data_IF_415555091481
#
_entry.id   IF_415555091481
#
_cell.length_a   1.000
_cell.length_b   1.000
_cell.length_c   1.000
_cell.angle_alpha   90.00
_cell.angle_beta   90.00
_cell.angle_gamma   90.00
#
_symmetry.space_group_name_H-M   'P 1'
#
loop_
_entity.id
_entity.type
_entity.pdbx_description
1 polymer ?
#
# COMPACT_ATOMS: atom_id res chain seq x y z
N UNK A 1 26.60 -21.16 19.81
CA UNK A 1 26.65 -21.56 18.17
C UNK A 1 24.90 -21.40 17.94
N UNK A 2 23.98 -20.94 17.32
CA UNK A 2 22.78 -21.12 16.95
C UNK A 2 22.99 -20.39 15.23
N UNK A 3 23.20 -20.99 14.50
CA UNK A 3 23.37 -21.01 12.60
C UNK A 3 22.29 -21.15 12.35
N UNK A 4 21.53 -20.24 12.43
CA UNK A 4 20.04 -20.28 11.77
C UNK A 4 20.60 -20.36 10.22
N UNK A 5 19.37 -20.38 9.66
CA UNK A 5 19.61 -19.78 7.91
C UNK A 5 20.06 -18.88 7.92
N UNK A 6 21.36 -18.41 7.18
CA UNK A 6 21.68 -17.22 6.72
C UNK A 6 20.64 -16.76 5.34
N UNK A 7 20.36 -15.56 5.20
CA UNK A 7 19.30 -15.24 4.14
C UNK A 7 20.53 -14.40 3.54
N UNK A 8 20.70 -14.41 1.89
CA UNK A 8 21.52 -13.18 1.43
C UNK A 8 20.75 -12.48 0.24
N UNK A 9 21.03 -11.64 0.12
CA UNK A 9 20.76 -10.80 -1.02
C UNK A 9 22.03 -10.93 -2.03
N UNK A 10 22.00 -11.21 -3.09
CA UNK A 10 22.90 -11.24 -3.64
C UNK A 10 23.16 -10.74 -5.45
N UNK A 11 24.05 -9.94 -5.63
CA UNK A 11 24.09 -9.43 -7.05
C UNK A 11 25.74 -9.80 -8.22
N UNK A 12 24.86 -10.59 -8.65
CA UNK A 12 26.58 -11.16 -10.08
C UNK A 12 26.00 -10.92 -11.07
N UNK A 13 26.97 -10.40 -12.10
CA UNK A 13 27.08 -10.37 -13.70
C UNK A 13 26.90 -11.62 -14.12
N UNK A 14 26.91 -12.79 -13.76
CA UNK A 14 26.36 -13.80 -14.48
C UNK A 14 26.04 -15.14 -13.02
N UNK A 15 25.33 -16.04 -13.46
CA UNK A 15 24.98 -17.21 -12.50
C UNK A 15 26.09 -18.22 -12.40
N UNK A 16 27.45 -17.98 -13.58
CA UNK A 16 28.03 -19.11 -13.37
C UNK A 16 29.27 -18.55 -12.90
N UNK A 17 29.40 -17.32 -12.53
CA UNK A 17 30.75 -16.63 -11.86
C UNK A 17 30.36 -16.62 -10.23
N UNK A 18 31.31 -16.65 -9.10
CA UNK A 18 30.98 -16.32 -8.01
C UNK A 18 31.58 -15.29 -7.68
N UNK A 19 31.84 -14.21 -9.17
CA UNK A 19 32.22 -12.90 -8.76
C UNK A 19 30.80 -11.72 -8.20
N UNK A 20 30.44 -11.34 -6.74
CA UNK A 20 29.62 -11.14 -6.61
C UNK A 20 29.45 -9.38 -6.39
N UNK A 21 28.89 -8.70 -7.43
CA UNK A 21 28.76 -7.08 -7.11
C UNK A 21 27.77 -6.51 -5.89
N UNK A 22 27.14 -7.26 -4.99
CA UNK A 22 26.72 -7.11 -4.17
C UNK A 22 26.55 -8.28 -3.19
N UNK A 23 26.68 -8.60 -2.22
CA UNK A 23 26.82 -9.86 -1.10
C UNK A 23 26.86 -9.50 0.19
N UNK A 24 24.90 -8.85 0.30
CA UNK A 24 24.56 -8.71 1.58
C UNK A 24 23.49 -9.93 2.57
N UNK A 25 23.93 -9.90 3.77
CA UNK A 25 23.19 -10.46 4.50
C UNK A 25 21.63 -9.88 4.77
N UNK A 26 20.75 -11.04 4.46
CA UNK A 26 19.31 -9.66 5.18
C UNK A 26 19.47 -10.51 6.59
N UNK A 27 19.41 -9.08 7.49
CA UNK A 27 19.20 -9.07 9.10
C UNK A 27 18.22 -8.47 9.55
N UNK A 28 17.52 -8.58 10.70
CA UNK A 28 16.80 -8.32 11.94
C UNK A 28 16.42 -6.62 11.27
N UNK A 29 18.08 -6.18 11.84
CA UNK A 29 18.18 -4.78 12.21
C UNK A 29 18.26 -3.56 11.03
N UNK A 30 18.12 -4.55 10.19
CA UNK A 30 18.29 -3.36 8.32
C UNK A 30 16.96 -3.17 8.23
N UNK A 31 16.70 -1.61 8.21
CA UNK A 31 15.65 -1.35 7.89
C UNK A 31 15.36 -0.86 6.15
N UNK A 32 14.70 -1.93 5.83
CA UNK A 32 14.55 -2.19 4.13
C UNK A 32 13.39 -0.98 4.00
N UNK A 33 13.64 0.00 2.91
CA UNK A 33 12.44 0.91 2.29
C UNK A 33 12.53 0.40 0.73
N UNK A 34 11.28 0.80 -0.03
CA UNK A 34 11.01 0.47 -1.34
C UNK A 34 10.66 1.88 -1.51
N UNK A 35 11.57 2.58 -2.24
CA UNK A 35 11.66 4.24 -2.86
C UNK A 35 11.20 3.96 -4.49
N UNK A 36 10.00 4.83 -4.66
CA UNK A 36 9.28 4.26 -6.18
C UNK A 36 9.48 2.72 -6.25
N UNK A 37 8.59 2.40 -7.44
CA UNK A 37 8.37 0.72 -7.78
C UNK A 37 9.68 0.15 -8.10
N UNK A 38 10.93 0.79 -8.27
CA UNK A 38 11.73 0.38 -8.74
C UNK A 38 13.27 0.34 -7.69
N UNK A 39 12.92 0.98 -6.74
CA UNK A 39 14.09 1.12 -6.06
C UNK A 39 13.95 0.78 -4.68
N UNK A 40 14.62 -0.05 -3.73
CA UNK A 40 14.93 -0.60 -2.66
C UNK A 40 16.26 0.12 -1.96
N UNK A 41 16.07 0.73 -0.74
CA UNK A 41 17.11 0.94 -0.40
C UNK A 41 17.29 0.83 1.38
N UNK A 42 18.81 0.44 1.59
CA UNK A 42 18.42 0.17 3.36
C UNK A 42 19.71 0.53 3.96
N UNK A 43 20.42 0.64 5.13
CA UNK A 43 21.43 0.99 5.33
C UNK A 43 21.83 -0.47 6.48
N UNK A 44 23.24 -0.36 6.23
CA UNK A 44 23.59 -1.56 6.71
C UNK A 44 24.37 -1.87 8.27
N UNK A 45 24.82 -2.97 8.66
CA UNK A 45 25.32 -2.35 10.02
C UNK A 45 26.36 -1.97 10.55
N UNK A 46 27.54 -1.54 9.43
CA UNK A 46 28.48 -0.49 8.96
C UNK A 46 27.99 0.84 8.94
N UNK A 47 26.43 1.17 8.75
CA UNK A 47 25.83 2.68 9.02
C UNK A 47 26.50 2.54 7.09
N UNK A 48 26.45 1.89 6.21
CA UNK A 48 26.50 2.18 4.96
C UNK A 48 24.68 2.04 4.31
N UNK A 49 24.62 3.28 3.47
CA UNK A 49 23.66 3.59 2.77
C UNK A 49 23.56 2.63 1.54
N UNK A 50 23.26 1.33 1.49
CA UNK A 50 22.55 0.16 -0.09
C UNK A 50 21.41 0.97 -0.73
N UNK A 51 21.82 0.38 -1.81
CA UNK A 51 20.46 1.04 -3.13
C UNK A 51 20.67 -0.19 -3.83
N UNK A 52 19.31 -0.96 -4.40
CA UNK A 52 19.35 -1.85 -5.23
C UNK A 52 18.33 -1.03 -6.18
N UNK A 53 18.39 -1.09 -7.58
CA UNK A 53 17.84 -0.06 -8.05
C UNK A 53 17.60 -1.18 -9.69
N UNK A 54 16.04 -1.41 -9.74
CA UNK A 54 15.98 -2.92 -10.79
C UNK A 54 14.75 -2.10 -12.01
N UNK A 55 15.91 -2.79 -13.77
CA UNK A 55 14.80 -2.51 -14.50
C UNK A 55 13.41 -2.48 -14.48
N UNK A 56 13.51 -3.90 -14.35
CA UNK A 56 11.27 -3.83 -13.81
C UNK A 56 10.95 -3.80 -12.61
N UNK A 57 9.71 -3.56 -12.95
CA UNK A 57 8.83 -3.72 -11.65
C UNK A 57 8.75 -5.06 -10.71
N UNK A 58 8.51 -5.55 -11.20
CA UNK A 58 8.19 -7.29 -11.10
C UNK A 58 9.22 -7.61 -10.33
N UNK A 59 10.24 -7.54 -10.71
CA UNK A 59 11.93 -7.88 -10.06
C UNK A 59 12.35 -7.20 -8.63
N UNK A 60 11.81 -5.93 -8.73
CA UNK A 60 11.53 -5.42 -7.16
C UNK A 60 10.57 -5.38 -6.60
N UNK A 61 9.82 -6.24 -6.94
CA UNK A 61 8.77 -6.80 -6.07
C UNK A 61 8.90 -8.05 -5.61
N UNK A 62 9.14 -9.02 -6.38
CA UNK A 62 9.95 -10.70 -5.64
C UNK A 62 11.18 -9.67 -4.70
N UNK A 63 12.01 -9.88 -5.16
CA UNK A 63 13.19 -9.47 -3.61
C UNK A 63 12.33 -8.70 -3.06
N UNK A 64 11.92 -7.16 -2.94
CA UNK A 64 11.59 -7.01 -1.56
C UNK A 64 10.10 -8.21 -0.76
N UNK A 65 8.74 -8.83 -1.83
CA UNK A 65 8.65 -10.36 -0.91
C UNK A 65 9.60 -10.62 -0.46
N UNK A 66 9.95 -10.78 -1.10
CA UNK A 66 11.27 -12.43 -0.01
C UNK A 66 12.13 -11.25 1.05
N UNK A 67 12.60 -10.20 1.10
CA UNK A 67 13.52 -9.95 2.06
C UNK A 67 12.04 -9.72 3.77
N UNK A 68 10.72 -9.11 3.24
CA UNK A 68 10.01 -8.74 4.03
C UNK A 68 9.63 -10.59 4.95
N UNK A 69 9.39 -11.62 4.17
CA UNK A 69 9.23 -12.41 4.74
C UNK A 69 10.20 -13.16 5.37
N UNK A 70 11.91 -13.06 4.76
CA UNK A 70 12.64 -13.36 6.08
C UNK A 70 12.88 -12.83 7.29
N UNK A 71 12.65 -11.32 7.05
CA UNK A 71 12.30 -10.37 8.08
C UNK A 71 11.72 -10.74 9.15
N UNK A 72 10.11 -11.32 8.84
CA UNK A 72 9.30 -12.03 9.56
C UNK A 72 9.65 -12.83 9.98
N UNK A 73 9.86 -14.22 9.10
CA UNK A 73 10.66 -15.34 10.05
C UNK A 73 12.17 -15.03 10.85
N UNK A 74 12.52 -14.40 10.95
CA UNK A 74 13.61 -14.36 12.14
C UNK A 74 12.80 -13.50 13.32
N UNK A 75 11.57 -12.53 13.15
CA UNK A 75 11.04 -11.94 14.28
C UNK A 75 10.25 -13.16 14.95
N UNK A 76 9.89 -14.37 14.38
CA UNK A 76 9.22 -15.23 15.03
C UNK A 76 9.61 -16.10 15.51
N UNK A 77 11.06 -16.51 15.15
CA UNK A 77 12.19 -17.21 15.51
C UNK A 77 13.17 -17.18 16.63
N UNK A 78 13.04 -15.84 17.28
CA UNK A 78 13.32 -15.11 18.23
C UNK A 78 12.40 -15.00 19.32
N UNK A 79 11.29 -15.86 19.27
CA UNK A 79 10.52 -15.69 20.59
C UNK A 79 9.79 -14.36 21.33
N UNK A 80 10.18 -13.41 20.24
CA UNK A 80 9.33 -11.91 20.67
C UNK A 80 8.05 -12.22 19.56
N UNK A 81 7.70 -12.19 20.51
CA UNK A 81 5.83 -11.85 20.35
C UNK A 81 6.45 -10.26 19.47
N UNK A 82 6.27 -10.66 18.46
CA UNK A 82 5.36 -9.42 17.95
C UNK A 82 4.11 -9.70 18.65
N UNK A 83 3.86 -8.16 19.09
CA UNK A 83 2.84 -8.27 19.63
C UNK A 83 1.97 -8.59 18.58
N UNK A 84 1.21 -10.18 19.51
CA UNK A 84 -0.06 -10.21 18.06
C UNK A 84 -0.37 -8.67 17.44
N UNK A 85 -0.38 -9.23 16.14
CA UNK A 85 -0.90 -8.39 15.45
C UNK A 85 -2.64 -8.83 15.83
N UNK A 86 -2.84 -7.92 16.67
CA UNK A 86 -4.29 -8.40 16.66
C UNK A 86 -5.06 -8.33 15.60
N UNK A 87 -5.79 -9.58 15.00
CA UNK A 87 -6.34 -10.16 13.63
C UNK A 87 -6.77 -8.19 12.90
N UNK A 88 -6.03 -7.42 12.19
CA UNK A 88 -6.60 -5.97 11.81
C UNK A 88 -7.65 -5.87 11.93
N UNK A 89 -7.68 -5.07 12.72
CA UNK A 89 -9.73 -5.12 13.34
C UNK A 89 -10.64 -4.93 11.56
N UNK A 90 -11.29 -5.90 10.80
CA UNK A 90 -11.91 -6.02 10.48
C UNK A 90 -12.27 -4.58 9.62
N UNK A 91 -11.66 -4.02 8.24
CA UNK A 91 -12.03 -2.81 7.69
C UNK A 91 -13.36 -2.75 7.17
N UNK A 92 -14.07 -2.15 7.57
CA UNK A 92 -15.69 -1.41 7.35
C UNK A 92 -15.76 -0.21 6.74
N UNK A 93 -16.45 0.37 5.99
CA UNK A 93 -17.52 1.54 5.78
C UNK A 93 -18.90 1.03 5.72
N UNK A 94 -19.86 2.16 6.27
CA UNK A 94 -20.87 2.26 6.24
C UNK A 94 -21.30 2.14 4.82
N UNK A 95 -22.81 2.16 4.75
CA UNK A 95 -23.36 2.06 3.43
C UNK A 95 -23.15 3.74 2.95
N UNK A 96 -23.22 4.12 1.90
CA UNK A 96 -23.02 5.09 1.58
C UNK A 96 -24.05 6.30 1.42
N UNK A 97 -23.99 7.16 2.34
CA UNK A 97 -25.52 7.56 1.71
C UNK A 97 -25.07 9.49 2.39
N UNK A 98 -25.79 9.96 1.54
CA UNK A 98 -25.72 11.74 1.80
C UNK A 98 -24.85 11.92 2.96
N UNK A 99 -26.09 12.05 3.91
CA UNK A 99 -25.15 11.96 5.44
C UNK A 99 -24.46 11.31 5.89
N UNK A 100 -23.98 10.15 5.40
CA UNK A 100 -22.32 9.44 5.72
C UNK A 100 -21.49 9.72 5.37
N UNK A 101 -21.35 10.52 4.54
CA UNK A 101 -20.37 10.98 3.83
C UNK A 101 -19.40 11.47 4.57
N UNK A 102 -19.51 12.40 5.29
CA UNK A 102 -18.61 13.09 5.82
C UNK A 102 -17.49 11.96 6.98
N UNK A 103 -18.41 11.10 7.62
CA UNK A 103 -18.13 10.28 8.71
C UNK A 103 -17.58 8.85 7.81
N UNK A 104 -17.63 8.83 6.89
CA UNK A 104 -16.71 8.24 5.59
C UNK A 104 -15.66 8.38 5.35
N UNK A 105 -15.57 9.61 4.99
CA UNK A 105 -14.67 10.29 4.51
C UNK A 105 -13.52 10.12 5.79
N UNK A 106 -14.07 10.55 6.43
CA UNK A 106 -12.99 10.76 8.15
C UNK A 106 -12.40 9.15 8.58
N UNK A 107 -13.80 8.55 8.78
CA UNK A 107 -12.99 6.91 8.91
C UNK A 107 -11.87 6.22 8.08
N UNK A 108 -12.08 6.88 6.69
CA UNK A 108 -11.33 6.10 5.07
C UNK A 108 -9.60 7.41 6.12
N UNK A 109 -9.63 8.38 5.99
CA UNK A 109 -9.04 8.98 6.11
C UNK A 109 -7.90 8.46 7.43
N UNK A 110 -8.55 8.57 8.31
CA UNK A 110 -7.87 8.19 9.51
C UNK A 110 -7.44 6.96 9.55
N UNK A 111 -8.34 5.63 9.31
CA UNK A 111 -7.47 3.94 8.93
C UNK A 111 -6.28 4.00 7.88
N UNK A 112 -6.26 5.06 6.99
CA UNK A 112 -5.04 5.28 6.26
C UNK A 112 -4.13 5.59 6.49
N UNK A 113 -3.76 6.17 7.60
CA UNK A 113 -2.94 7.03 7.94
C UNK A 113 -2.21 5.58 9.43
N UNK A 114 -2.42 4.62 9.54
CA UNK A 114 -2.01 3.61 10.73
C UNK A 114 -0.95 3.08 9.85
N UNK A 115 -0.99 2.03 9.07
CA UNK A 115 -0.08 0.78 8.91
C UNK A 115 -0.08 0.45 7.07
N UNK A 116 0.95 -0.01 6.74
CA UNK A 116 1.07 -0.76 5.40
C UNK A 116 -0.38 -1.49 4.66
N UNK A 117 -0.28 -3.00 6.12
CA UNK A 117 -1.06 -3.64 6.51
C UNK A 117 -2.86 -3.49 6.19
N UNK A 118 -2.80 -2.05 6.99
CA UNK A 118 -4.06 -1.49 6.86
C UNK A 118 -4.52 -0.70 5.65
N UNK A 119 -3.75 -0.20 5.14
CA UNK A 119 -3.80 0.69 3.64
C UNK A 119 -3.90 -0.83 2.27
N UNK A 120 -3.57 -1.86 2.26
CA UNK A 120 -3.54 -3.23 2.01
C UNK A 120 -5.07 -3.55 1.75
N UNK A 121 -5.59 -3.91 3.31
CA UNK A 121 -6.64 -4.30 3.97
C UNK A 121 -7.82 -3.35 3.40
N UNK A 122 -7.82 -2.06 3.15
CA UNK A 122 -8.49 -0.87 3.15
C UNK A 122 -8.77 -1.09 1.32
N UNK A 123 -8.08 -1.33 0.83
CA UNK A 123 -7.75 -1.67 -0.44
C UNK A 123 -8.88 -2.85 -1.21
N UNK A 124 -8.29 -3.79 -0.43
CA UNK A 124 -9.08 -4.88 -0.78
C UNK A 124 -10.23 -5.05 -0.85
N UNK A 125 -11.11 -4.62 0.80
CA UNK A 125 -12.24 -3.93 0.68
C UNK A 125 -13.08 -3.25 -0.12
N UNK A 126 -12.57 -2.34 -0.48
CA UNK A 126 -13.28 -1.15 -1.22
C UNK A 126 -13.38 -1.83 -2.49
N UNK A 127 -12.64 -3.07 -3.13
CA UNK A 127 -12.69 -3.28 -4.33
C UNK A 127 -13.43 -4.69 -4.44
N UNK A 128 -13.67 -5.73 -3.34
CA UNK A 128 -14.41 -6.50 -3.20
C UNK A 128 -15.76 -6.08 -2.96
N UNK A 129 -16.21 -4.63 -2.41
CA UNK A 129 -17.47 -3.77 -2.46
C UNK A 129 -18.02 -3.00 -3.35
N UNK A 130 -16.90 -2.84 -4.66
CA UNK A 130 -17.71 -1.92 -5.41
C UNK A 130 -17.62 -0.80 -5.02
N UNK A 131 -16.74 -0.38 -3.96
CA UNK A 131 -17.57 0.77 -2.95
C UNK A 131 -17.81 1.99 -3.83
N UNK A 132 -16.05 2.42 -4.41
CA UNK A 132 -16.51 3.79 -5.54
C UNK A 132 -17.19 3.68 -6.13
N UNK A 133 -17.80 2.56 -6.82
CA UNK A 133 -19.37 2.53 -7.99
C UNK A 133 -20.76 2.92 -7.24
N UNK A 134 -20.15 2.72 -5.73
CA UNK A 134 -21.55 2.99 -4.90
C UNK A 134 -21.63 4.40 -4.59
N UNK A 135 -20.50 4.97 -5.02
CA UNK A 135 -20.75 6.83 -4.71
C UNK A 135 -20.64 7.67 -6.00
N UNK A 136 -21.06 7.05 -7.08
CA UNK A 136 -21.54 7.22 -8.42
C UNK A 136 -22.92 8.23 -8.37
N UNK A 137 -23.94 7.79 -8.15
CA UNK A 137 -25.32 7.91 -7.69
C UNK A 137 -25.12 9.17 -7.05
N UNK A 138 -24.45 9.39 -5.66
CA UNK A 138 -24.35 10.37 -5.01
C UNK A 138 -23.88 11.45 -5.40
N UNK A 139 -22.84 11.07 -6.25
CA UNK A 139 -21.74 12.25 -6.95
C UNK A 139 -22.70 13.07 -7.61
N UNK A 140 -23.80 11.82 -8.47
CA UNK A 140 -24.52 12.91 -9.29
C UNK A 140 -25.92 13.43 -9.01
N UNK A 141 -26.60 12.87 -7.54
CA UNK A 141 -27.56 13.56 -6.74
C UNK A 141 -27.07 14.82 -6.61
N UNK A 142 -25.22 14.79 -5.38
CA UNK A 142 -25.15 15.98 -5.26
C UNK A 142 -24.30 17.31 -6.18
N UNK A 143 -24.51 16.66 -7.37
CA UNK A 143 -23.92 17.65 -8.35
C UNK A 143 -25.92 18.18 -8.79
N UNK A 144 -26.43 17.54 -8.93
CA UNK A 144 -27.34 18.15 -9.31
C UNK A 144 -28.58 18.95 -8.39
N UNK A 145 -28.13 18.98 -6.91
CA UNK A 145 -28.64 19.36 -5.86
C UNK A 145 -27.84 20.84 -5.55
N UNK A 146 -26.84 20.99 -6.50
CA UNK A 146 -25.92 21.89 -5.90
C UNK A 146 -25.07 21.60 -3.97
N UNK A 147 -25.44 20.70 -3.78
CA UNK A 147 -24.28 20.26 -2.56
C UNK A 147 -23.06 19.89 -2.30
N UNK A 148 -22.46 21.16 -2.00
CA UNK A 148 -21.18 21.34 -1.47
C UNK A 148 -20.71 20.81 -0.43
N UNK A 149 -21.50 20.32 0.45
CA UNK A 149 -20.96 19.23 1.82
C UNK A 149 -21.01 18.31 1.29
N UNK A 150 -21.51 17.39 0.28
CA UNK A 150 -21.56 16.48 -0.01
C UNK A 150 -20.38 16.12 -1.10
N UNK A 151 -20.34 17.12 -2.09
CA UNK A 151 -19.05 17.16 -3.10
C UNK A 151 -17.91 17.12 -2.53
N UNK A 152 -17.63 18.21 -1.54
CA UNK A 152 -16.56 18.24 -0.56
C UNK A 152 -16.36 17.44 0.06
N UNK A 153 -16.89 16.34 0.55
CA UNK A 153 -17.02 14.75 1.09
C UNK A 153 -16.58 13.86 0.40
N UNK A 154 -17.14 13.57 -0.61
CA UNK A 154 -16.73 12.92 -1.89
C UNK A 154 -15.15 13.56 -2.64
N UNK A 155 -14.49 14.49 -2.51
CA UNK A 155 -13.53 15.14 -3.12
C UNK A 155 -12.47 14.40 -1.90
N UNK A 156 -12.97 14.36 -0.90
CA UNK A 156 -12.16 14.49 0.65
C UNK A 156 -11.40 12.52 0.68
N UNK A 157 -12.50 11.59 -0.03
CA UNK A 157 -12.86 10.67 0.08
C UNK A 157 -11.58 10.49 -1.05
N UNK A 158 -12.00 10.51 -2.01
CA UNK A 158 -11.56 10.28 -3.10
C UNK A 158 -9.95 10.64 -3.00
N UNK A 159 -9.84 11.92 -2.85
CA UNK A 159 -7.78 13.16 -2.31
C UNK A 159 -7.54 11.23 -1.32
N UNK A 160 -7.99 10.92 -0.48
CA UNK A 160 -7.53 10.28 0.19
C UNK A 160 -7.35 8.83 -0.46
N UNK A 161 -8.19 7.86 -1.17
CA UNK A 161 -7.73 7.07 -2.03
C UNK A 161 -6.42 7.01 -3.01
N UNK A 162 -6.49 8.12 -3.43
CA UNK A 162 -5.28 8.89 -4.22
C UNK A 162 -3.84 8.39 -3.74
N UNK A 163 -4.17 8.76 -2.83
CA UNK A 163 -3.08 9.23 -1.37
C UNK A 163 -2.55 8.02 -1.13
N UNK A 164 -3.45 6.79 -0.89
CA UNK A 164 -3.01 5.54 -0.83
C UNK A 164 -1.78 4.96 -1.91
N UNK A 165 -2.04 5.60 -2.85
CA UNK A 165 -1.16 4.74 -4.19
C UNK A 165 -1.15 3.67 -4.27
N UNK A 166 -2.29 3.31 -4.63
CA UNK A 166 -2.33 1.69 -4.98
C UNK A 166 -3.03 1.86 -6.52
N UNK A 167 -2.28 1.11 -7.29
CA UNK A 167 -1.98 0.55 -8.60
C UNK A 167 -3.54 0.37 -9.05
N UNK A 168 -4.15 -0.46 -7.90
CA UNK A 168 -5.57 -1.39 -8.12
C UNK A 168 -6.43 -0.55 -8.18
N UNK A 169 -6.62 0.31 -7.08
CA UNK A 169 -7.80 1.40 -7.20
C UNK A 169 -7.19 1.99 -8.41
N UNK A 170 -6.29 2.54 -9.16
CA UNK A 170 -6.09 3.34 -10.39
C UNK A 170 -6.32 2.75 -11.56
N UNK A 171 -6.61 1.23 -11.85
CA UNK A 171 -6.51 0.78 -12.57
C UNK A 171 -8.24 0.31 -12.63
N UNK A 172 -8.93 -0.14 -11.33
CA UNK A 172 -10.58 -0.25 -11.08
C UNK A 172 -10.71 1.32 -11.41
N UNK A 173 -10.30 2.54 -11.30
CA UNK A 173 -11.21 3.14 -11.88
C UNK A 173 -10.83 3.54 -13.18
N UNK A 174 -10.06 3.30 -13.54
CA UNK A 174 -9.90 3.70 -15.26
C UNK A 174 -10.80 2.38 -15.83
N UNK A 175 -10.66 1.37 -15.61
CA UNK A 175 -11.62 0.06 -16.29
C UNK A 175 -13.28 0.67 -16.51
N UNK A 176 -13.71 1.12 -15.80
CA UNK A 176 -15.16 1.25 -15.68
C UNK A 176 -15.08 2.80 -16.48
N UNK A 177 -15.94 3.28 -17.20
CA UNK A 177 -15.99 4.87 -17.56
C UNK A 177 -16.77 5.46 -17.36
N UNK A 178 -17.85 5.15 -16.28
CA UNK A 178 -18.97 5.64 -15.63
C UNK A 178 -18.07 6.00 -14.59
N UNK A 179 -17.47 5.07 -13.70
CA UNK A 179 -16.27 5.27 -12.69
C UNK A 179 -15.45 6.41 -13.18
N UNK A 180 -15.05 6.51 -14.16
CA UNK A 180 -13.78 7.28 -14.40
C UNK A 180 -14.27 8.68 -14.46
N UNK A 181 -15.10 9.01 -14.92
CA UNK A 181 -15.88 10.40 -15.01
C UNK A 181 -16.36 10.74 -14.02
N UNK A 182 -17.30 9.87 -13.06
CA UNK A 182 -17.47 10.56 -11.80
C UNK A 182 -16.68 10.81 -10.91
N UNK A 183 -15.09 9.83 -11.14
CA UNK A 183 -14.40 10.39 -9.67
C UNK A 183 -13.40 11.64 -10.43
N UNK A 184 -13.54 11.70 -11.68
CA UNK A 184 -13.08 13.07 -12.42
C UNK A 184 -13.64 14.67 -11.70
N UNK A 185 -14.84 14.17 -12.19
CA UNK A 185 -16.00 14.91 -11.11
C UNK A 185 -15.81 14.91 -9.99
N UNK A 186 -15.68 14.38 -9.00
CA UNK A 186 -15.68 14.77 -7.42
C UNK A 186 -14.13 15.00 -7.48
N UNK A 187 -13.47 15.09 -7.88
CA UNK A 187 -11.59 15.48 -7.63
C UNK A 187 -12.19 16.86 -8.20
N UNK A 188 -12.97 17.61 -9.03
CA UNK A 188 -13.05 19.10 -9.25
C UNK A 188 -13.88 19.97 -7.66
N UNK A 189 -14.44 19.04 -7.01
CA UNK A 189 -14.72 20.02 -6.07
C UNK A 189 -13.71 20.30 -4.61
N UNK A 190 -12.70 20.55 -4.64
CA UNK A 190 -11.37 21.11 -3.82
C UNK A 190 -12.20 22.10 -2.58
#
# INVERSE_FOLDING_TARGET
DSSGPEYMVVVSESLETDDYLLHAPVIKEDVYQRQHDTLMVWTDLEGQDMALSFQELEGCHEIWGFVTEVQQHFAISQGLDFEKQEPLPPFDLPAPTPSALPSIRDKLHESSLHSSAMRENIVEWLLREEYVRKLVPLFEQAEALQDMSSLHALYGIMQTLFTINDNLITEYVLQDHDVYFAVAGMLEYR
#
